data_IF_409115601370
#
_entry.id   IF_409115601370
#
_cell.length_a   1.000
_cell.length_b   1.000
_cell.length_c   1.000
_cell.angle_alpha   90.00
_cell.angle_beta   90.00
_cell.angle_gamma   90.00
#
_symmetry.space_group_name_H-M   'P 1'
#
loop_
_entity.id
_entity.type
_entity.pdbx_description
1 polymer ?
#
# COMPACT_ATOMS: atom_id res chain seq x y z
N UNK A 1 -13.55 -5.14 -5.16
CA UNK A 1 -13.71 -4.20 -4.55
C UNK A 1 -12.52 -3.35 -5.35
N UNK A 2 -13.46 -2.25 -6.11
CA UNK A 2 -12.84 -1.19 -7.00
C UNK A 2 -12.79 -0.03 -5.59
N UNK A 3 -11.66 0.26 -5.04
CA UNK A 3 -11.57 1.47 -4.00
C UNK A 3 -11.54 2.89 -5.49
N UNK A 4 -12.78 3.23 -5.85
CA UNK A 4 -12.62 4.70 -6.45
C UNK A 4 -12.83 5.48 -5.18
N UNK A 5 -11.50 6.27 -5.19
CA UNK A 5 -12.27 7.36 -5.03
C UNK A 5 -12.27 8.43 -5.48
N UNK A 6 -13.38 9.24 -5.15
CA UNK A 6 -14.27 10.06 -5.44
C UNK A 6 -13.10 11.29 -6.15
N UNK A 7 -13.58 11.83 -6.96
CA UNK A 7 -12.56 13.35 -7.39
C UNK A 7 -13.01 14.69 -6.72
N UNK A 8 -12.96 15.01 -5.63
CA UNK A 8 -13.27 15.45 -4.88
C UNK A 8 -12.63 17.27 -4.73
N UNK A 9 -11.80 17.20 -5.65
CA UNK A 9 -11.28 18.64 -5.69
C UNK A 9 -10.36 19.14 -4.16
N UNK A 10 -10.48 18.37 -3.74
CA UNK A 10 -9.65 18.60 -2.03
C UNK A 10 -8.62 17.79 -2.19
N UNK A 11 -7.69 18.55 -1.40
CA UNK A 11 -6.57 17.89 -0.40
C UNK A 11 -6.64 17.25 1.38
N UNK A 12 -5.97 16.89 1.38
CA UNK A 12 -5.80 16.52 3.05
C UNK A 12 -3.87 16.53 3.48
N UNK A 13 -4.48 16.90 4.81
CA UNK A 13 -2.97 16.86 5.29
C UNK A 13 -2.33 15.37 5.84
N UNK A 14 -3.42 14.97 6.37
CA UNK A 14 -3.53 13.63 6.60
C UNK A 14 -4.32 12.23 5.71
N UNK A 15 -3.95 10.91 5.10
CA UNK A 15 -4.10 10.31 4.02
C UNK A 15 -4.40 9.20 5.09
N UNK A 16 -4.81 8.06 4.86
CA UNK A 16 -4.17 6.66 5.63
C UNK A 16 -5.01 5.73 4.40
N UNK A 17 -4.28 4.62 4.43
CA UNK A 17 -4.75 3.50 3.54
C UNK A 17 -3.95 2.34 4.54
N UNK A 18 -5.12 1.59 4.88
CA UNK A 18 -4.43 0.85 6.41
C UNK A 18 -5.30 -0.98 5.67
N UNK A 19 -4.09 -1.87 5.48
CA UNK A 19 -4.90 -2.66 5.22
C UNK A 19 -5.57 -2.97 3.77
N UNK A 20 -5.57 -1.90 3.08
CA UNK A 20 -5.87 -1.73 1.49
C UNK A 20 -5.65 -2.13 0.27
N UNK A 21 -4.00 -1.89 0.14
CA UNK A 21 -3.37 -2.12 -0.76
C UNK A 21 -3.12 -3.55 -1.28
N UNK A 22 -3.35 -4.64 -0.64
CA UNK A 22 -3.00 -6.12 -1.08
C UNK A 22 -4.42 -6.44 -1.00
N UNK A 23 -5.70 -5.75 -1.19
CA UNK A 23 -7.00 -5.79 -1.28
C UNK A 23 -7.53 -5.16 -2.93
N UNK A 24 -6.93 -4.43 -2.93
CA UNK A 24 -7.45 -3.90 -4.36
C UNK A 24 -6.78 -4.23 -5.54
N UNK A 25 -7.85 -4.41 -6.60
CA UNK A 25 -7.41 -4.55 -7.99
C UNK A 25 -5.67 -3.36 -9.17
N UNK A 26 -5.80 -2.40 -8.57
CA UNK A 26 -5.17 -1.59 -9.13
C UNK A 26 -3.95 -0.75 -7.93
N UNK A 27 -3.64 -1.67 -6.97
CA UNK A 27 -2.48 -1.26 -6.21
C UNK A 27 -1.75 0.66 -6.60
N UNK A 28 -1.28 0.17 -7.79
CA UNK A 28 -0.04 1.07 -8.26
C UNK A 28 -1.11 2.69 -8.34
N UNK A 29 -2.41 2.32 -9.48
CA UNK A 29 -3.76 3.56 -9.69
C UNK A 29 -3.87 3.68 -8.19
N UNK A 30 -4.35 3.45 -7.41
CA UNK A 30 -4.45 3.68 -5.47
C UNK A 30 -3.64 4.40 -5.24
N UNK A 31 -2.43 4.29 -5.35
CA UNK A 31 -1.44 5.18 -4.79
C UNK A 31 -1.00 6.04 -5.46
N UNK A 32 -1.22 6.66 -6.87
CA UNK A 32 -1.06 7.85 -7.30
C UNK A 32 -2.30 8.37 -7.07
N UNK A 33 -3.13 7.86 -7.17
CA UNK A 33 -4.47 8.89 -6.48
C UNK A 33 -4.61 9.43 -4.85
N UNK A 34 -4.03 8.77 -4.05
CA UNK A 34 -3.63 8.96 -2.93
C UNK A 34 -2.64 10.14 -2.65
N UNK A 35 -1.43 10.11 -3.40
CA UNK A 35 -0.47 11.11 -3.69
C UNK A 35 -0.99 12.31 -4.11
N UNK A 36 -1.96 12.39 -4.57
CA UNK A 36 -3.07 13.45 -5.09
C UNK A 36 -3.70 13.76 -3.96
N UNK A 37 -4.27 13.28 -3.59
CA UNK A 37 -5.01 13.74 -2.17
C UNK A 37 -4.44 14.10 -1.17
N UNK A 38 -3.03 14.00 -1.14
CA UNK A 38 -2.15 15.01 -0.23
C UNK A 38 -2.30 16.19 -0.67
N UNK A 39 -1.84 17.61 0.44
CA UNK A 39 -1.36 19.04 0.50
C UNK A 39 0.19 18.82 0.16
N UNK A 40 0.99 19.22 0.01
CA UNK A 40 2.43 19.58 0.07
C UNK A 40 3.15 18.99 0.76
N UNK A 41 3.13 19.19 2.01
CA UNK A 41 3.25 18.85 3.55
C UNK A 41 2.65 17.93 4.01
N UNK A 42 1.61 17.32 3.13
CA UNK A 42 0.50 15.79 4.09
C UNK A 42 1.59 14.75 4.55
N UNK A 43 0.73 13.69 4.88
CA UNK A 43 1.25 12.78 5.02
C UNK A 43 0.33 11.85 5.03
N UNK A 44 1.05 10.50 4.35
CA UNK A 44 0.34 9.41 4.24
C UNK A 44 0.38 8.09 5.01
N UNK A 45 -0.09 7.34 5.44
CA UNK A 45 0.00 6.10 6.47
C UNK A 45 -0.44 4.91 5.21
N UNK A 46 0.27 3.64 5.26
CA UNK A 46 0.07 2.90 4.94
C UNK A 46 0.50 2.01 5.39
N UNK A 47 -0.50 0.64 5.85
CA UNK A 47 -0.02 -0.22 6.18
C UNK A 47 -0.47 -1.48 5.57
N UNK A 48 0.25 -2.61 5.42
CA UNK A 48 0.18 -4.04 4.54
C UNK A 48 0.80 -5.03 5.22
N UNK A 49 0.23 -6.00 5.07
CA UNK A 49 0.77 -7.57 5.87
C UNK A 49 1.84 -7.53 4.52
N UNK A 50 2.78 -7.72 5.34
CA UNK A 50 4.23 -8.67 4.55
C UNK A 50 4.74 -9.62 5.18
N UNK A 51 5.41 -10.54 4.05
CA UNK A 51 5.19 -10.95 2.90
C UNK A 51 4.55 -10.77 1.72
N UNK A 52 4.38 -9.55 0.89
CA UNK A 52 3.25 -9.28 -0.52
C UNK A 52 2.32 -10.91 -0.57
N UNK A 53 0.87 -10.79 -0.42
CA UNK A 53 0.14 -11.68 -0.32
C UNK A 53 -1.37 -10.98 -1.01
N UNK A 54 -0.98 -10.31 -2.38
CA UNK A 54 -2.74 -10.06 -2.40
C UNK A 54 -3.71 -10.70 -2.64
N UNK A 55 -4.89 -10.27 -2.33
CA UNK A 55 -5.64 -11.07 -2.23
C UNK A 55 -7.29 -10.46 -2.82
N UNK A 56 -7.60 -10.05 -4.21
CA UNK A 56 -8.69 -9.08 -4.10
C UNK A 56 -10.18 -10.37 -3.97
N UNK A 57 -10.66 -9.56 -3.41
CA UNK A 57 -12.42 -9.82 -3.28
C UNK A 57 -13.42 -9.26 -4.29
N UNK A 58 -13.54 -10.63 -5.13
CA UNK A 58 -14.79 -10.78 -5.55
C UNK A 58 -16.18 -11.18 -5.15
N UNK A 59 -17.07 -10.78 -5.89
CA UNK A 59 -18.69 -10.98 -5.74
C UNK A 59 -18.45 -12.32 -5.78
N UNK A 60 -19.27 -12.88 -4.35
CA UNK A 60 -19.53 -14.26 -4.79
C UNK A 60 -17.98 -15.15 -3.63
N UNK A 61 -17.84 -14.28 -2.93
CA UNK A 61 -16.56 -14.49 -1.81
C UNK A 61 -15.09 -15.18 -2.56
N UNK A 62 -15.41 -14.93 -3.72
CA UNK A 62 -13.99 -15.77 -4.47
C UNK A 62 -12.89 -14.59 -4.35
N UNK A 63 -11.15 -15.11 -4.16
CA UNK A 63 -10.34 -13.81 -4.01
C UNK A 63 -9.67 -14.45 -5.58
N UNK A 64 -9.19 -13.04 -6.16
CA UNK A 64 -8.59 -13.07 -7.88
C UNK A 64 -7.35 -12.71 -7.16
N UNK A 65 -6.41 -12.64 -8.17
CA UNK A 65 -4.88 -11.51 -8.61
C UNK A 65 -5.58 -10.01 -8.67
N UNK A 66 -4.71 -8.88 -8.17
CA UNK A 66 -4.78 -8.24 -8.98
C UNK A 66 -4.42 -7.95 -10.35
N UNK A 67 -5.11 -7.41 -11.28
CA UNK A 67 -5.35 -6.84 -12.76
C UNK A 67 -3.27 -5.67 -12.71
N UNK A 68 -2.97 -4.91 -12.01
CA UNK A 68 -1.70 -4.58 -11.44
C UNK A 68 -0.72 -5.51 -10.74
N UNK A 69 0.45 -5.98 -11.24
CA UNK A 69 1.37 -6.49 -10.57
C UNK A 69 2.37 -6.10 -9.97
N UNK A 70 2.89 -5.79 -9.02
CA UNK A 70 3.82 -5.39 -8.26
C UNK A 70 5.16 -5.53 -8.96
N UNK A 71 6.23 -4.96 -8.26
CA UNK A 71 7.50 -5.56 -8.88
C UNK A 71 7.81 -6.55 -8.69
N UNK A 72 8.75 -7.38 -9.23
CA UNK A 72 9.14 -8.54 -9.23
C UNK A 72 9.99 -8.92 -7.31
N UNK A 73 10.56 -7.79 -7.13
CA UNK A 73 11.12 -7.59 -5.67
C UNK A 73 10.07 -7.29 -4.44
N UNK A 74 9.10 -6.95 -4.81
CA UNK A 74 7.75 -7.15 -4.06
C UNK A 74 7.57 -8.28 -4.19
N UNK A 75 7.36 -9.01 -4.59
CA UNK A 75 6.35 -10.10 -4.89
C UNK A 75 7.33 -11.36 -4.68
N UNK A 76 8.92 -11.68 -4.83
CA UNK A 76 9.86 -12.74 -4.70
C UNK A 76 10.25 -12.43 -2.69
N UNK A 77 10.12 -11.34 -2.12
CA UNK A 77 10.40 -11.06 -1.21
C UNK A 77 10.06 -12.01 0.08
N UNK A 78 10.76 -12.70 0.86
CA UNK A 78 10.46 -13.76 1.69
C UNK A 78 10.46 -13.22 3.28
N UNK A 79 11.06 -12.54 3.86
CA UNK A 79 10.90 -11.33 5.06
C UNK A 79 10.16 -10.28 4.99
N UNK A 80 10.11 -10.01 6.19
CA UNK A 80 9.52 -8.90 6.35
C UNK A 80 10.75 -7.68 6.04
N UNK A 81 11.90 -7.48 6.40
CA UNK A 81 12.78 -6.53 5.75
C UNK A 81 12.80 -6.40 4.60
N UNK A 82 12.93 -7.78 4.24
CA UNK A 82 13.18 -7.58 2.25
C UNK A 82 11.67 -6.82 1.81
N UNK A 83 10.91 -7.05 1.94
CA UNK A 83 9.05 -7.00 1.72
C UNK A 83 9.40 -5.44 1.90
N UNK A 84 9.68 -5.11 3.08
CA UNK A 84 9.34 -3.58 3.55
C UNK A 84 10.57 -2.47 2.72
N UNK A 85 11.80 -3.15 2.32
CA UNK A 85 12.73 -2.82 1.18
C UNK A 85 12.36 -2.87 0.63
N UNK A 86 11.84 -3.44 -0.31
CA UNK A 86 11.26 -3.78 -1.56
C UNK A 86 10.09 -3.02 -2.22
N UNK A 87 8.92 -2.57 -1.08
CA UNK A 87 8.00 -1.95 -1.24
C UNK A 87 8.41 -0.02 -0.99
N UNK A 88 9.43 0.12 -0.43
CA UNK A 88 9.91 1.02 -0.38
C UNK A 88 10.16 1.75 -1.34
N UNK A 89 11.69 1.38 -2.04
CA UNK A 89 12.68 1.50 -2.94
C UNK A 89 12.03 1.12 -4.76
N UNK A 90 10.85 0.31 -4.69
CA UNK A 90 10.53 -0.34 -5.72
C UNK A 90 9.32 -0.06 -5.73
N UNK A 91 8.27 0.80 -5.44
CA UNK A 91 6.86 1.09 -5.28
C UNK A 91 7.29 2.38 -5.18
N UNK A 92 7.02 2.68 -3.86
CA UNK A 92 6.82 4.04 -3.32
C UNK A 92 7.83 5.45 -3.78
N UNK A 93 9.38 5.02 -3.61
CA UNK A 93 9.86 6.08 -3.77
C UNK A 93 9.80 6.45 -6.35
N UNK A 94 9.72 5.74 -6.89
CA UNK A 94 9.11 5.64 -8.33
C UNK A 94 7.76 6.24 -8.45
N UNK A 95 7.01 5.91 -7.19
CA UNK A 95 5.56 6.70 -7.40
C UNK A 95 5.47 8.03 -6.95
N UNK A 96 7.06 8.73 -6.59
CA UNK A 96 6.79 10.09 -5.87
C UNK A 96 7.03 10.49 -4.67
N UNK A 97 7.11 9.21 -3.55
CA UNK A 97 6.76 9.34 -2.10
C UNK A 97 8.06 9.22 -2.07
N UNK A 98 8.55 10.14 -0.50
CA UNK A 98 9.77 9.84 0.36
C UNK A 98 9.58 9.40 1.46
N UNK A 99 10.62 8.10 1.71
CA UNK A 99 9.55 6.89 2.65
C UNK A 99 10.35 7.65 4.11
N UNK A 100 9.37 8.22 4.70
CA UNK A 100 9.88 8.68 6.30
C UNK A 100 10.39 7.97 7.71
N UNK A 101 9.54 6.91 7.23
CA UNK A 101 9.41 5.91 8.58
C UNK A 101 8.86 4.29 7.65
N UNK A 102 9.64 3.29 8.53
CA UNK A 102 8.95 2.16 8.62
C UNK A 102 8.71 1.28 9.69
N UNK A 103 7.82 0.83 10.07
CA UNK A 103 7.75 0.34 11.46
C UNK A 103 6.76 -1.37 11.52
N UNK A 104 7.37 -2.25 12.23
CA UNK A 104 6.70 -3.22 11.99
C UNK A 104 5.38 -4.06 13.08
N UNK A 105 4.06 -3.55 12.70
CA UNK A 105 3.34 -3.67 14.07
C UNK A 105 2.67 -4.82 13.76
N UNK A 106 2.55 -5.90 14.44
CA UNK A 106 1.90 -7.06 14.90
C UNK A 106 0.00 -6.49 14.61
N UNK A 107 -0.71 -7.20 13.90
CA UNK A 107 -1.91 -7.27 13.23
C UNK A 107 -2.81 -8.27 13.46
N UNK A 108 -3.98 -8.10 14.19
CA UNK A 108 -4.64 -9.64 14.60
C UNK A 108 -5.51 -9.51 13.67
N UNK A 109 -5.83 -10.73 13.15
CA UNK A 109 -7.25 -10.94 12.00
C UNK A 109 -7.70 -12.25 12.44
N UNK A 110 -8.96 -11.94 11.77
CA UNK A 110 -10.52 -12.81 12.57
C UNK A 110 -10.19 -13.46 11.09
N UNK A 111 -9.58 -13.73 10.51
CA UNK A 111 -9.84 -14.37 9.06
C UNK A 111 -9.33 -16.08 8.61
N UNK A 112 -8.63 -16.62 9.75
CA UNK A 112 -8.21 -18.11 9.70
C UNK A 112 -9.20 -19.22 9.47
N UNK A 113 -9.01 -20.23 9.24
CA UNK A 113 -9.80 -21.40 9.13
C UNK A 113 -10.64 -21.31 10.79
N UNK A 114 -12.26 -21.51 10.47
CA UNK A 114 -13.06 -21.88 11.38
C UNK A 114 -13.57 -20.71 12.61
N UNK A 115 -12.87 -19.26 11.65
CA UNK A 115 -12.62 -18.12 12.49
C UNK A 115 -11.69 -17.83 13.27
N UNK A 116 -10.95 -18.36 13.40
CA UNK A 116 -9.45 -18.59 14.32
C UNK A 116 -8.92 -17.07 13.71
N UNK A 117 -8.20 -16.82 14.88
CA UNK A 117 -7.70 -15.42 14.92
C UNK A 117 -5.96 -15.94 14.50
N UNK A 118 -5.34 -14.79 13.28
CA UNK A 118 -4.33 -15.30 12.88
C UNK A 118 -3.28 -13.79 13.46
N UNK A 119 -2.41 -14.12 13.81
CA UNK A 119 -0.97 -12.59 14.23
C UNK A 119 -0.56 -12.85 12.56
N UNK A 120 -0.77 -11.42 12.03
CA UNK A 120 0.45 -11.22 10.56
C UNK A 120 1.25 -9.85 11.18
N UNK A 121 1.87 -9.70 10.25
CA UNK A 121 2.84 -8.13 10.31
C UNK A 121 2.59 -7.25 9.50
N UNK A 122 1.85 -6.29 10.04
CA UNK A 122 2.09 -4.69 8.87
C UNK A 122 2.99 -4.39 8.96
N UNK A 123 3.61 -4.16 7.86
CA UNK A 123 4.84 -2.83 7.75
C UNK A 123 3.91 -1.81 7.53
N UNK A 124 4.22 -0.10 8.24
CA UNK A 124 3.21 0.46 8.45
C UNK A 124 4.55 1.51 8.13
N UNK A 125 4.03 2.14 6.93
CA UNK A 125 4.79 3.17 6.41
C UNK A 125 4.47 4.75 6.25
N UNK A 126 5.21 5.52 6.82
CA UNK A 126 4.81 7.17 7.24
C UNK A 126 5.70 7.79 5.19
N UNK A 127 4.35 8.02 4.73
CA UNK A 127 5.11 9.11 3.66
C UNK A 127 4.72 10.10 3.20
N UNK A 128 5.63 10.78 2.62
CA UNK A 128 5.19 11.90 1.94
C UNK A 128 5.35 12.28 0.78
N UNK A 129 5.17 13.72 0.41
CA UNK A 129 5.46 14.07 -1.01
C UNK A 129 6.92 13.95 -1.29
N UNK A 130 7.25 13.39 -2.08
CA UNK A 130 8.79 13.36 -2.65
C UNK A 130 8.82 15.18 -3.51
N UNK A 131 9.90 14.56 -3.62
CA UNK A 131 10.12 16.28 -4.05
C UNK A 131 10.03 16.29 -6.02
N UNK A 132 8.97 17.18 -6.33
CA UNK A 132 9.12 16.98 -7.70
C UNK A 132 10.52 17.04 -8.14
N UNK A 133 11.18 15.84 -8.82
CA UNK A 133 12.17 15.81 -9.90
C UNK A 133 12.22 16.48 -10.77
N UNK A 134 12.08 17.30 -11.28
CA UNK A 134 12.14 18.21 -12.16
C UNK A 134 13.64 17.65 -13.06
N UNK A 135 12.78 16.35 -13.55
CA UNK A 135 14.40 16.37 -14.59
C UNK A 135 14.28 17.18 -15.78
N UNK A 136 15.24 18.23 -15.92
CA UNK A 136 15.56 18.97 -17.16
C UNK A 136 15.41 17.70 -18.47
N UNK A 137 14.46 18.33 -19.02
CA UNK A 137 14.69 17.52 -20.49
C UNK A 137 15.53 17.84 -21.21
#
# INVERSE_FOLDING_TARGET
MQAELPATGFTHDLVTCLNVLDRTSRPLALLRRLRELLTPSGVLLVAVVVPWRPAVLQRAGLTSAPSEALPAAVREAATFEQSAAALATSVFEPLGFDVRRVSRVPYLSRGGPRGSIVALDDALFVLTKGATSTVPK
#
